data_IF_634154885456
#
_entry.id   IF_634154885456
#
_cell.length_a   1.000
_cell.length_b   1.000
_cell.length_c   1.000
_cell.angle_alpha   90.00
_cell.angle_beta   90.00
_cell.angle_gamma   90.00
#
_symmetry.space_group_name_H-M   'P 1'
#
loop_
_entity.id
_entity.type
_entity.pdbx_description
1 polymer ?
#
# COMPACT_ATOMS: atom_id res chain seq x y z
N UNK A 1 18.18 4.37 17.81
CA UNK A 1 18.20 2.78 18.08
C UNK A 1 19.41 1.73 17.70
N UNK A 2 19.56 2.00 16.36
CA UNK A 2 21.01 1.15 15.70
C UNK A 2 22.29 1.68 16.19
N UNK A 3 23.17 1.03 16.36
CA UNK A 3 24.46 1.64 16.63
C UNK A 3 24.90 2.64 15.08
N UNK A 4 25.79 3.26 15.38
CA UNK A 4 26.14 4.57 13.87
C UNK A 4 26.98 3.87 13.16
N UNK A 5 27.04 2.20 12.99
CA UNK A 5 27.75 1.72 12.35
C UNK A 5 26.85 0.98 11.49
N UNK A 6 25.42 0.81 11.41
CA UNK A 6 24.63 0.22 11.20
C UNK A 6 23.34 1.13 10.98
N UNK A 7 23.33 2.27 10.80
CA UNK A 7 22.13 3.32 10.64
C UNK A 7 21.66 2.90 9.09
N UNK A 8 22.59 2.55 8.68
CA UNK A 8 22.31 2.36 7.17
C UNK A 8 21.02 1.18 7.31
N UNK A 9 20.66 0.21 7.70
CA UNK A 9 19.74 -1.02 8.03
C UNK A 9 18.57 -0.59 8.38
N UNK A 10 18.41 0.82 8.96
CA UNK A 10 17.21 1.40 9.83
C UNK A 10 15.99 1.64 9.08
N UNK A 11 16.00 1.73 7.76
CA UNK A 11 15.31 1.06 6.11
C UNK A 11 14.67 0.10 6.62
N UNK A 12 15.73 -0.74 6.23
CA UNK A 12 15.33 -1.93 6.51
C UNK A 12 14.52 -2.66 7.69
N UNK A 13 14.98 -2.13 8.79
CA UNK A 13 14.46 -3.06 9.98
C UNK A 13 12.40 -2.30 9.77
N UNK A 14 12.88 -1.15 9.71
CA UNK A 14 11.45 -0.36 9.90
C UNK A 14 10.41 -0.71 8.71
N UNK A 15 10.90 -1.64 6.82
CA UNK A 15 10.73 -2.10 6.51
C UNK A 15 9.69 -3.74 6.53
N UNK A 16 10.81 -4.30 6.82
CA UNK A 16 10.85 -5.74 7.52
C UNK A 16 9.56 -6.04 8.89
N UNK A 17 9.69 -4.79 9.64
CA UNK A 17 8.67 -4.52 11.18
C UNK A 17 7.26 -4.31 10.64
N UNK A 18 7.39 -3.47 9.40
CA UNK A 18 5.89 -3.47 9.07
C UNK A 18 5.67 -4.45 8.39
N UNK A 19 6.22 -4.73 7.12
CA UNK A 19 5.81 -6.46 6.34
C UNK A 19 5.31 -7.46 7.47
N UNK A 20 5.70 -7.70 8.44
CA UNK A 20 5.72 -8.87 9.45
C UNK A 20 4.81 -8.40 10.43
N UNK A 21 4.37 -7.37 10.86
CA UNK A 21 3.43 -6.30 11.60
C UNK A 21 1.51 -6.65 10.74
N UNK A 22 1.76 -6.07 8.99
CA UNK A 22 0.97 -6.48 8.14
C UNK A 22 0.43 -7.97 8.34
N UNK A 23 1.34 -8.55 8.15
CA UNK A 23 1.21 -10.40 8.04
C UNK A 23 0.40 -10.94 9.15
N UNK A 24 1.24 -10.70 10.14
CA UNK A 24 0.34 -11.01 11.97
C UNK A 24 -1.29 -10.68 12.08
N UNK A 25 -1.42 -8.54 11.58
CA UNK A 25 -1.90 -8.37 11.84
C UNK A 25 -3.48 -8.53 11.11
N UNK A 26 -3.52 -8.64 9.21
CA UNK A 26 -4.42 -9.09 8.46
C UNK A 26 -4.39 -10.34 7.97
N UNK A 27 -3.05 -10.78 7.81
CA UNK A 27 -3.11 -11.90 6.59
C UNK A 27 -3.45 -13.30 7.75
N UNK A 28 -2.73 -12.96 9.13
CA UNK A 28 -2.70 -14.40 9.68
C UNK A 28 -4.44 -14.42 10.51
N UNK A 29 -4.65 -12.65 11.34
CA UNK A 29 -5.85 -12.89 11.27
C UNK A 29 -7.47 -13.19 10.13
N UNK A 30 -7.40 -12.80 9.20
CA UNK A 30 -8.38 -13.35 8.34
C UNK A 30 -8.62 -14.94 8.01
N UNK A 31 -7.45 -15.07 7.71
CA UNK A 31 -7.17 -16.81 8.01
C UNK A 31 -7.76 -17.43 9.32
N UNK A 32 -7.17 -17.06 10.75
CA UNK A 32 -7.43 -17.48 11.45
C UNK A 32 -9.04 -17.10 11.80
N UNK A 33 -9.80 -16.32 11.63
CA UNK A 33 -11.31 -16.01 11.52
C UNK A 33 -11.73 -16.86 10.19
N UNK A 34 -11.35 -17.17 9.45
CA UNK A 34 -12.07 -18.03 8.21
C UNK A 34 -12.63 -19.14 8.97
N UNK A 35 -13.65 -19.75 8.84
CA UNK A 35 -15.02 -21.19 9.07
C UNK A 35 -14.03 -22.19 8.32
N UNK A 36 -14.32 -21.41 7.08
CA UNK A 36 -13.93 -22.47 5.61
C UNK A 36 -12.61 -22.81 5.85
N UNK A 37 -11.34 -21.73 5.88
CA UNK A 37 -10.34 -21.69 6.19
C UNK A 37 -9.78 -22.62 7.21
N UNK A 38 -10.42 -22.47 8.51
CA UNK A 38 -10.10 -23.47 9.28
C UNK A 38 -10.22 -24.71 9.62
N UNK A 39 -11.35 -24.86 8.73
CA UNK A 39 -11.91 -26.24 8.48
C UNK A 39 -11.06 -27.01 7.61
N UNK A 40 -10.72 -26.51 6.79
CA UNK A 40 -10.50 -27.00 5.19
C UNK A 40 -8.46 -27.37 6.24
N UNK A 41 -8.24 -26.46 7.01
CA UNK A 41 -6.55 -26.31 6.50
C UNK A 41 -5.84 -26.67 8.23
N UNK A 42 -6.93 -27.09 9.24
CA UNK A 42 -6.51 -26.66 11.05
C UNK A 42 -7.36 -27.58 11.85
N UNK A 43 -8.64 -27.68 11.34
CA UNK A 43 -9.45 -28.59 11.74
C UNK A 43 -9.58 -30.00 11.59
N UNK A 44 -10.08 -30.93 12.69
CA UNK A 44 -10.34 -31.98 12.08
C UNK A 44 -11.75 -32.41 12.46
N UNK A 45 -12.95 -31.37 12.64
CA UNK A 45 -14.22 -31.79 12.92
C UNK A 45 -14.69 -30.15 12.57
N UNK A 46 -15.26 -30.06 11.80
CA UNK A 46 -15.97 -29.19 11.07
C UNK A 46 -16.84 -28.16 12.11
N UNK A 47 -16.53 -26.69 12.30
CA UNK A 47 -17.20 -25.73 12.93
C UNK A 47 -17.95 -24.71 11.78
N UNK A 48 -18.88 -23.72 12.65
CA UNK A 48 -19.33 -22.59 12.04
C UNK A 48 -18.51 -21.19 12.02
N UNK A 49 -17.96 -21.06 13.25
CA UNK A 49 -16.84 -20.16 13.59
C UNK A 49 -15.17 -20.09 13.78
N UNK A 50 -14.91 -19.02 13.24
CA UNK A 50 -13.43 -19.54 13.36
C UNK A 50 -12.69 -20.10 13.99
N UNK A 51 -11.30 -19.79 14.34
CA UNK A 51 -10.41 -20.39 15.67
C UNK A 51 -10.40 -18.96 16.21
N UNK A 52 -9.91 -17.82 15.87
CA UNK A 52 -11.07 -16.48 16.30
C UNK A 52 -11.41 -15.95 16.06
N UNK A 53 -11.60 -15.25 17.24
CA UNK A 53 -12.66 -13.47 16.54
C UNK A 53 -12.07 -12.37 16.72
N UNK A 54 -12.39 -11.30 16.09
CA UNK A 54 -12.24 -10.04 16.48
C UNK A 54 -11.83 -9.30 17.89
N UNK A 55 -12.28 -9.83 18.43
CA UNK A 55 -12.71 -9.17 19.69
C UNK A 55 -11.79 -9.74 20.61
N UNK A 56 -11.92 -11.48 20.10
CA UNK A 56 -10.06 -12.23 21.45
C UNK A 56 -9.22 -11.59 20.64
N UNK A 57 -8.56 -11.38 19.22
CA UNK A 57 -7.14 -10.70 18.74
C UNK A 57 -7.33 -9.86 19.43
N UNK A 58 -8.00 -8.88 19.11
CA UNK A 58 -7.74 -7.42 19.81
C UNK A 58 -7.29 -7.34 20.88
N UNK A 59 -8.11 -8.50 22.25
CA UNK A 59 -7.71 -8.62 23.39
C UNK A 59 -6.14 -9.02 23.75
N UNK A 60 -5.91 -9.92 23.07
CA UNK A 60 -4.99 -10.72 22.86
C UNK A 60 -3.54 -9.58 22.68
N UNK A 61 -3.87 -8.82 21.44
CA UNK A 61 -2.66 -7.79 21.53
C UNK A 61 -2.86 -6.36 22.42
N UNK A 62 -3.83 -6.18 22.65
CA UNK A 62 -3.88 -5.15 24.07
C UNK A 62 -2.87 -5.97 25.40
N UNK A 63 -3.03 -7.01 25.80
CA UNK A 63 -2.55 -7.62 26.68
C UNK A 63 -0.40 -7.68 26.45
N UNK A 64 -0.42 -7.94 24.92
CA UNK A 64 0.93 -7.97 24.51
C UNK A 64 1.45 -6.34 24.44
N UNK A 65 0.55 -5.37 24.01
CA UNK A 65 0.96 -4.12 24.30
C UNK A 65 1.24 -3.44 25.38
N UNK A 66 0.43 -3.93 26.50
CA UNK A 66 0.97 -3.04 27.73
C UNK A 66 2.06 -4.04 28.53
N UNK A 67 2.12 -5.26 28.18
CA UNK A 67 3.16 -6.06 28.80
C UNK A 67 4.73 -5.60 27.96
N UNK A 68 4.40 -5.26 26.35
CA UNK A 68 5.83 -4.73 26.15
C UNK A 68 6.30 -3.16 26.23
N UNK A 69 5.09 -2.61 26.43
CA UNK A 69 5.21 -0.95 26.59
C UNK A 69 5.77 -0.91 28.28
N UNK A 70 5.33 -1.88 28.99
CA UNK A 70 5.70 -2.44 30.25
C UNK A 70 7.25 -2.25 30.43
N UNK A 71 7.66 -3.33 29.82
CA UNK A 71 8.78 -3.72 29.98
C UNK A 71 9.88 -2.55 29.14
N UNK A 72 9.71 -1.69 28.48
CA UNK A 72 10.63 -1.02 27.59
C UNK A 72 10.88 -0.08 28.61
N UNK A 73 9.15 0.53 29.26
CA UNK A 73 9.44 1.53 30.78
C UNK A 73 10.63 1.38 31.33
N UNK A 74 10.86 -0.01 32.11
CA UNK A 74 11.52 -0.71 33.10
C UNK A 74 12.76 -1.12 32.67
N UNK A 75 12.84 -1.37 30.88
CA UNK A 75 14.15 -1.84 31.00
C UNK A 75 15.30 -0.59 30.17
N UNK A 76 14.60 0.04 29.38
CA UNK A 76 14.98 0.69 28.17
C UNK A 76 15.16 2.17 28.74
N UNK A 77 16.42 2.20 29.54
CA UNK A 77 17.30 3.79 30.21
C UNK A 77 17.42 4.42 28.68
N UNK A 78 17.12 6.05 28.48
CA UNK A 78 17.85 6.71 28.18
C UNK A 78 19.28 7.12 27.92
N UNK A 79 20.02 7.26 27.51
CA UNK A 79 21.55 7.25 27.10
C UNK A 79 21.55 8.83 26.90
N UNK A 80 22.60 9.40 28.05
CA UNK A 80 22.56 11.12 27.58
C UNK A 80 23.42 11.15 26.14
N UNK A 81 23.15 11.62 25.42
CA UNK A 81 23.53 11.95 23.90
C UNK A 81 24.28 13.46 23.85
N UNK A 82 25.85 12.69 24.21
CA UNK A 82 26.52 14.35 24.17
C UNK A 82 26.42 15.04 22.94
N UNK A 83 25.40 15.07 22.02
CA UNK A 83 25.64 15.70 20.67
C UNK A 83 23.79 16.15 20.49
N UNK A 84 23.07 15.71 21.62
CA UNK A 84 21.67 16.85 21.76
C UNK A 84 22.19 17.46 22.56
N UNK A 85 21.80 18.65 21.86
CA UNK A 85 21.07 19.95 22.62
C UNK A 85 20.63 19.86 24.08
N UNK A 86 21.20 19.69 24.65
CA UNK A 86 20.20 19.63 26.36
C UNK A 86 19.33 20.97 26.41
N UNK A 87 19.11 21.99 25.83
CA UNK A 87 17.94 22.86 25.88
C UNK A 87 16.96 22.68 24.40
N UNK A 88 16.80 22.05 23.69
CA UNK A 88 15.80 22.05 23.02
C UNK A 88 14.88 21.00 23.26
N UNK A 89 14.29 22.15 23.66
CA UNK A 89 12.71 22.26 24.83
C UNK A 89 11.58 21.91 23.14
N UNK A 90 10.31 20.97 23.05
CA UNK A 90 9.83 20.22 22.38
C UNK A 90 8.77 21.42 21.69
N UNK A 91 8.70 22.87 21.95
CA UNK A 91 8.41 23.95 21.47
C UNK A 91 9.71 24.50 20.44
N UNK A 92 10.92 23.89 20.60
CA UNK A 92 12.42 24.35 19.64
C UNK A 92 11.79 23.47 18.47
N UNK A 93 11.33 21.99 18.92
CA UNK A 93 11.61 20.81 17.48
C UNK A 93 10.21 21.57 16.88
N UNK A 94 9.22 21.81 17.23
CA UNK A 94 7.89 22.19 16.70
C UNK A 94 8.81 23.50 15.96
N UNK A 95 9.28 24.44 15.97
CA UNK A 95 9.47 25.78 15.43
C UNK A 95 10.22 24.96 14.57
N UNK A 96 11.79 24.38 14.66
CA UNK A 96 12.09 23.63 13.79
C UNK A 96 11.88 22.71 12.39
N UNK A 97 10.51 22.06 12.82
CA UNK A 97 9.63 21.51 12.08
C UNK A 97 9.17 22.39 10.81
N UNK A 98 8.29 23.35 11.57
CA UNK A 98 7.90 24.52 10.42
C UNK A 98 9.00 24.99 9.79
N UNK A 99 10.27 25.57 10.07
CA UNK A 99 11.16 25.82 9.27
C UNK A 99 11.70 24.73 8.10
N UNK A 100 11.73 23.68 8.31
CA UNK A 100 11.79 22.40 7.61
C UNK A 100 10.84 22.36 6.29
N UNK A 101 9.86 22.40 7.05
CA UNK A 101 8.20 22.62 5.97
C UNK A 101 8.53 24.11 5.05
N UNK A 102 9.42 24.77 5.57
CA UNK A 102 9.22 26.04 4.86
C UNK A 102 10.57 25.74 3.53
N UNK A 103 10.79 24.48 3.45
CA UNK A 103 12.05 24.71 2.78
C UNK A 103 11.49 24.44 1.05
N UNK A 104 12.08 25.32 0.10
CA UNK A 104 11.19 24.90 -0.77
C UNK A 104 12.14 23.20 -1.47
N UNK A 105 13.22 22.37 -1.33
CA UNK A 105 13.31 21.35 -1.55
C UNK A 105 12.07 20.18 -1.14
N UNK A 106 12.04 20.53 0.24
CA UNK A 106 10.65 19.72 0.99
C UNK A 106 8.97 20.46 0.43
N UNK A 107 8.91 21.42 0.21
CA UNK A 107 7.56 21.37 -0.42
C UNK A 107 7.68 20.95 -1.90
N UNK A 108 8.88 21.41 -2.69
CA UNK A 108 9.08 20.40 -3.87
C UNK A 108 8.80 18.75 -3.82
N UNK A 109 9.03 18.36 -2.57
CA UNK A 109 9.20 16.68 -2.60
C UNK A 109 7.62 16.34 -1.88
N UNK A 110 6.82 17.29 -1.03
CA UNK A 110 5.71 16.95 -0.52
C UNK A 110 4.85 16.81 -1.47
N UNK A 111 4.72 17.61 -2.40
CA UNK A 111 4.18 17.62 -3.73
C UNK A 111 4.23 16.55 -4.51
N UNK A 112 5.46 16.21 -4.85
CA UNK A 112 5.70 14.68 -5.49
C UNK A 112 4.90 13.52 -4.69
N UNK A 113 5.54 13.36 -3.48
CA UNK A 113 4.83 12.32 -2.43
C UNK A 113 3.10 12.32 -2.49
N UNK A 114 2.67 13.73 -2.35
CA UNK A 114 1.26 13.68 -2.63
C UNK A 114 0.46 13.01 -4.12
N UNK A 115 1.40 13.73 -5.00
CA UNK A 115 1.05 13.04 -6.57
C UNK A 115 0.90 11.90 -6.96
N UNK A 116 2.32 11.29 -6.72
CA UNK A 116 2.75 9.86 -7.42
C UNK A 116 2.28 9.02 -7.24
N UNK A 117 1.13 8.91 -5.97
CA UNK A 117 0.74 7.05 -6.36
C UNK A 117 -0.78 7.65 -6.98
N UNK A 118 -1.27 8.16 -7.69
CA UNK A 118 -2.40 8.89 -8.31
C UNK A 118 -2.91 7.36 -9.59
N UNK A 119 -1.58 7.32 -10.37
CA UNK A 119 -1.78 6.35 -11.09
C UNK A 119 -1.44 5.27 -10.84
N UNK A 120 -1.59 4.75 -9.52
CA UNK A 120 -1.44 3.16 -8.77
C UNK A 120 -2.84 3.06 -7.87
N UNK A 121 -3.49 4.22 -8.15
CA UNK A 121 -4.90 4.31 -6.93
C UNK A 121 -5.81 2.89 -7.36
N UNK A 122 -6.30 2.90 -8.47
CA UNK A 122 -6.81 2.38 -9.03
C UNK A 122 -6.26 0.43 -9.03
N UNK A 123 -5.32 0.35 -9.66
CA UNK A 123 -4.75 -1.12 -9.31
C UNK A 123 -4.34 -1.77 -7.84
N UNK A 124 -4.09 -0.51 -6.85
CA UNK A 124 -3.95 -0.74 -5.50
C UNK A 124 -5.30 -0.79 -4.38
N UNK A 125 -6.45 -0.58 -4.58
CA UNK A 125 -7.68 -0.28 -4.06
C UNK A 125 -8.61 -0.75 -4.71
N UNK A 126 -8.78 -1.08 -6.07
CA UNK A 126 -9.79 -1.87 -6.43
C UNK A 126 -9.61 -3.14 -7.24
N UNK A 127 -8.52 -3.56 -7.71
CA UNK A 127 -8.18 -4.58 -8.23
C UNK A 127 -8.60 -5.65 -7.04
N UNK A 128 -8.60 -5.67 -5.82
CA UNK A 128 -8.88 -7.06 -4.66
C UNK A 128 -10.16 -7.16 -4.76
N UNK A 129 -10.96 -5.92 -4.92
CA UNK A 129 -12.70 -5.69 -4.41
C UNK A 129 -13.09 -6.49 -6.11
N UNK A 130 -12.46 -6.32 -6.98
CA UNK A 130 -13.21 -6.52 -8.44
C UNK A 130 -12.62 -8.81 -8.35
N UNK A 131 -11.50 -8.56 -7.91
CA UNK A 131 -11.42 -10.05 -7.94
C UNK A 131 -12.73 -10.73 -6.89
N UNK A 132 -13.03 -10.21 -5.96
CA UNK A 132 -14.12 -11.14 -4.41
C UNK A 132 -14.88 -10.70 -5.44
N UNK A 133 -15.73 -9.85 -6.45
CA UNK A 133 -16.91 -9.37 -6.80
C UNK A 133 -17.43 -10.25 -7.98
N UNK A 134 -15.92 -10.81 -8.78
CA UNK A 134 -15.52 -12.03 -9.79
C UNK A 134 -15.80 -13.28 -8.88
N UNK A 135 -16.24 -13.18 -7.52
CA UNK A 135 -16.64 -14.41 -6.90
C UNK A 135 -15.33 -15.40 -6.10
N UNK A 136 -13.95 -14.72 -6.47
CA UNK A 136 -12.81 -15.19 -5.47
C UNK A 136 -13.28 -14.82 -3.88
N UNK A 137 -12.92 -15.84 -3.03
CA UNK A 137 -13.39 -15.87 -1.63
C UNK A 137 -12.36 -14.88 -1.04
N UNK A 138 -12.12 -14.02 0.03
CA UNK A 138 -11.38 -13.11 0.57
C UNK A 138 -10.72 -13.89 1.31
N UNK A 139 -10.61 -14.82 1.67
CA UNK A 139 -9.77 -15.74 2.17
C UNK A 139 -8.56 -16.22 1.34
N UNK A 140 -8.87 -16.36 0.05
CA UNK A 140 -8.27 -17.38 -0.63
C UNK A 140 -6.95 -15.90 -1.22
N UNK A 141 -7.69 -14.73 -1.14
CA UNK A 141 -6.61 -13.57 -1.49
C UNK A 141 -5.37 -12.80 -0.34
N UNK A 142 -6.62 -13.25 0.51
CA UNK A 142 -5.26 -12.81 1.77
C UNK A 142 -4.20 -14.30 1.51
N UNK A 143 -4.40 -15.17 1.56
CA UNK A 143 -3.80 -16.66 1.17
C UNK A 143 -2.66 -16.07 0.27
N UNK A 144 -3.06 -15.70 -1.32
CA UNK A 144 -1.73 -15.08 -2.01
C UNK A 144 -0.54 -14.31 -1.58
N UNK A 145 -0.84 -13.38 -0.04
CA UNK A 145 0.22 -12.71 0.67
C UNK A 145 1.36 -13.35 1.30
N UNK A 146 0.63 -14.52 1.70
CA UNK A 146 1.93 -15.55 2.45
C UNK A 146 2.85 -16.07 1.25
N UNK A 147 3.18 -16.66 0.28
CA UNK A 147 4.58 -16.93 -0.74
C UNK A 147 4.66 -15.17 -0.56
N UNK A 148 4.35 -14.43 -0.87
CA UNK A 148 4.92 -13.11 -0.96
C UNK A 148 5.94 -12.53 0.16
N UNK A 149 5.85 -13.08 0.98
CA UNK A 149 6.65 -12.54 2.52
C UNK A 149 8.08 -12.72 2.53
N UNK A 150 8.08 -13.94 2.03
CA UNK A 150 9.99 -14.26 1.74
C UNK A 150 10.37 -13.18 0.50
N UNK A 151 9.52 -12.82 -0.21
CA UNK A 151 9.92 -12.06 -1.49
C UNK A 151 9.93 -10.45 -0.58
N UNK A 152 8.97 -9.72 -0.24
CA UNK A 152 9.18 -8.86 0.50
C UNK A 152 10.35 -8.95 1.77
N UNK A 153 10.85 -9.99 2.22
CA UNK A 153 11.83 -9.81 3.33
C UNK A 153 13.43 -9.49 2.57
N UNK A 154 13.70 -10.83 1.67
CA UNK A 154 14.55 -10.60 0.56
C UNK A 154 15.33 -9.53 -0.24
N UNK A 155 14.08 -9.19 -0.89
CA UNK A 155 13.94 -8.22 -2.09
C UNK A 155 14.50 -6.89 -1.75
N UNK A 156 14.21 -6.02 -0.25
CA UNK A 156 15.25 -5.17 -0.03
C UNK A 156 16.57 -5.42 0.50
N UNK A 157 16.87 -6.46 1.35
CA UNK A 157 18.18 -6.93 1.12
C UNK A 157 18.58 -7.30 0.41
N UNK A 158 18.19 -7.68 -0.94
CA UNK A 158 19.18 -7.51 -2.46
C UNK A 158 18.97 -5.91 -3.12
N UNK A 159 18.22 -5.35 -2.73
CA UNK A 159 17.80 -3.68 -3.22
C UNK A 159 18.55 -2.96 -2.77
N UNK A 160 18.91 -3.11 -1.20
CA UNK A 160 19.50 -2.12 -0.80
C UNK A 160 21.03 -1.85 -0.87
N UNK A 161 21.45 -2.71 -1.43
CA UNK A 161 22.55 -2.55 -2.50
C UNK A 161 23.12 -1.43 -3.40
N UNK A 162 21.74 -1.12 -3.91
CA UNK A 162 21.83 -0.42 -5.44
C UNK A 162 20.93 1.00 -4.84
N UNK A 163 20.25 0.99 -3.68
CA UNK A 163 19.49 2.39 -2.84
C UNK A 163 20.86 2.94 -1.85
N UNK A 164 21.45 2.21 -1.24
CA UNK A 164 22.27 3.04 -0.33
C UNK A 164 23.57 3.79 -1.18
N UNK A 165 23.67 3.67 -2.58
CA UNK A 165 24.17 4.73 -3.61
C UNK A 165 23.79 6.04 -3.13
N UNK A 166 24.54 6.90 -4.16
CA UNK A 166 24.35 8.58 -3.70
C UNK A 166 22.91 8.97 -4.63
N UNK A 167 22.14 8.13 -5.27
CA UNK A 167 21.20 8.68 -6.18
C UNK A 167 19.99 7.37 -6.00
N UNK A 168 19.54 7.72 -4.95
CA UNK A 168 18.76 6.34 -4.48
C UNK A 168 16.88 6.40 -5.18
N UNK A 169 16.73 7.80 -5.64
CA UNK A 169 15.79 8.38 -6.39
C UNK A 169 15.99 7.43 -8.31
N UNK A 170 16.76 7.15 -8.74
CA UNK A 170 17.05 6.60 -9.86
C UNK A 170 16.69 5.13 -9.63
N UNK A 171 16.89 4.50 -9.07
CA UNK A 171 15.61 3.19 -8.48
C UNK A 171 14.08 3.23 -8.79
N UNK A 172 14.02 4.16 -7.74
CA UNK A 172 12.55 4.87 -8.46
C UNK A 172 11.92 4.56 -9.37
N UNK A 173 12.42 5.85 -10.28
CA UNK A 173 12.06 6.13 -11.74
C UNK A 173 12.31 5.16 -12.75
N UNK A 174 13.07 4.51 -12.21
CA UNK A 174 13.15 3.27 -13.29
C UNK A 174 11.95 2.43 -12.91
N UNK A 175 11.73 1.85 -11.29
CA UNK A 175 10.88 0.96 -11.31
C UNK A 175 9.48 1.65 -11.61
N UNK A 176 9.18 2.63 -11.60
CA UNK A 176 7.66 3.51 -11.72
C UNK A 176 6.97 3.07 -13.18
N UNK A 177 7.73 3.05 -14.72
CA UNK A 177 7.04 2.63 -15.65
C UNK A 177 6.30 1.41 -15.67
N UNK A 178 7.11 0.17 -15.15
CA UNK A 178 7.02 -1.23 -14.91
C UNK A 178 5.66 -1.60 -13.71
N UNK A 179 5.64 -0.51 -12.74
CA UNK A 179 4.87 -0.50 -11.70
C UNK A 179 3.50 0.23 -11.94
N UNK A 180 3.53 1.34 -13.20
CA UNK A 180 2.37 1.31 -14.00
C UNK A 180 1.55 0.75 -14.92
N UNK A 181 2.29 -0.34 -15.82
CA UNK A 181 1.98 -0.89 -16.59
C UNK A 181 1.59 -2.02 -15.75
N UNK A 182 2.08 -2.74 -14.94
CA UNK A 182 1.43 -3.67 -13.85
C UNK A 182 -0.07 -3.61 -13.46
N UNK A 183 -0.53 -1.82 -13.46
CA UNK A 183 -1.92 -1.62 -13.76
C UNK A 183 -2.85 -2.66 -14.60
N UNK A 184 -2.29 -2.23 -16.18
CA UNK A 184 -2.46 -3.34 -17.29
C UNK A 184 -2.92 -4.18 -16.81
N UNK A 185 -2.08 -4.87 -16.72
CA UNK A 185 -2.02 -6.64 -16.10
C UNK A 185 -3.17 -6.85 -15.19
N UNK A 186 -3.02 -6.32 -14.21
CA UNK A 186 -4.22 -6.15 -13.27
C UNK A 186 -5.47 -6.28 -13.80
N UNK A 187 -5.95 -5.41 -14.42
CA UNK A 187 -6.90 -4.84 -15.45
C UNK A 187 -7.10 -5.99 -16.53
N UNK A 188 -6.20 -6.26 -16.96
CA UNK A 188 -6.42 -8.10 -17.96
C UNK A 188 -6.53 -9.03 -16.94
N UNK A 189 -5.98 -9.48 -15.71
CA UNK A 189 -6.27 -10.27 -14.73
C UNK A 189 -7.73 -10.58 -13.95
N UNK A 190 -8.25 -9.37 -14.01
CA UNK A 190 -9.86 -9.45 -13.50
C UNK A 190 -10.64 -9.75 -14.90
N UNK A 191 -10.41 -9.09 -16.33
CA UNK A 191 -11.12 -9.39 -17.09
C UNK A 191 -11.61 -10.79 -17.25
N UNK A 192 -10.10 -11.48 -17.16
CA UNK A 192 -10.23 -12.90 -17.71
C UNK A 192 -10.98 -13.90 -16.48
N UNK A 193 -11.06 -13.22 -15.18
CA UNK A 193 -11.05 -14.16 -14.35
C UNK A 193 -12.96 -14.30 -14.37
N UNK A 194 -13.39 -13.45 -15.14
CA UNK A 194 -14.89 -13.38 -15.18
C UNK A 194 -15.20 -14.94 -16.36
N UNK A 195 -14.29 -14.99 -17.40
CA UNK A 195 -14.45 -16.36 -18.40
C UNK A 195 -13.79 -17.58 -17.69
N UNK A 196 -13.05 -17.36 -16.61
CA UNK A 196 -12.31 -18.24 -16.50
C UNK A 196 -12.95 -19.59 -15.26
N UNK A 197 -13.89 -18.62 -15.05
CA UNK A 197 -14.65 -20.14 -14.07
C UNK A 197 -14.86 -21.14 -14.29
N UNK A 198 -14.90 -22.06 -13.70
CA UNK A 198 -15.30 -23.51 -14.34
C UNK A 198 -16.69 -23.58 -13.07
N UNK A 199 -17.02 -22.92 -12.46
CA UNK A 199 -18.16 -23.08 -11.28
C UNK A 199 -18.11 -21.78 -10.25
N UNK A 200 -19.67 -20.76 -9.94
CA UNK A 200 -19.44 -19.73 -9.27
C UNK A 200 -18.49 -20.16 -7.90
N UNK A 201 -17.61 -19.07 -7.85
CA UNK A 201 -16.72 -19.30 -7.12
C UNK A 201 -15.31 -20.12 -7.04
N UNK A 202 -15.82 -21.13 -8.24
CA UNK A 202 -14.40 -21.87 -7.74
C UNK A 202 -13.69 -21.23 -9.57
N UNK A 203 -11.98 -21.44 -9.29
CA UNK A 203 -11.37 -21.06 -10.53
C UNK A 203 -10.36 -22.22 -10.49
N UNK A 204 -9.63 -22.46 -11.49
CA UNK A 204 -8.51 -23.81 -12.32
C UNK A 204 -7.43 -23.57 -11.21
N UNK A 205 -6.80 -24.33 -10.81
CA UNK A 205 -5.34 -24.05 -10.10
C UNK A 205 -4.33 -23.32 -11.31
N UNK A 206 -4.83 -23.44 -12.45
CA UNK A 206 -3.59 -22.44 -13.40
C UNK A 206 -4.04 -21.23 -13.07
N UNK A 207 -5.30 -20.75 -12.75
CA UNK A 207 -5.48 -19.14 -12.81
C UNK A 207 -5.03 -18.69 -11.85
N UNK A 208 -5.18 -19.53 -9.91
CA UNK A 208 -4.30 -19.43 -9.22
C UNK A 208 -2.74 -19.35 -9.32
N UNK A 209 -2.29 -19.98 -9.86
CA UNK A 209 -1.01 -20.01 -10.24
C UNK A 209 -0.29 -18.37 -10.89
N UNK A 210 -0.99 -18.34 -12.41
CA UNK A 210 -1.31 -17.19 -12.55
C UNK A 210 -1.30 -15.76 -11.94
N UNK A 211 -2.14 -15.88 -11.19
CA UNK A 211 -2.65 -14.45 -9.97
C UNK A 211 -1.31 -14.62 -9.21
N UNK A 212 -0.48 -15.12 -8.72
CA UNK A 212 0.20 -15.82 -7.55
C UNK A 212 1.68 -15.00 -7.96
N UNK A 213 2.08 -15.23 -9.64
CA UNK A 213 3.36 -15.02 -10.72
C UNK A 213 2.76 -13.08 -10.55
N UNK A 214 1.42 -12.76 -11.10
CA UNK A 214 1.27 -11.23 -11.58
C UNK A 214 1.60 -10.20 -10.31
N UNK A 215 1.07 -11.21 -9.18
CA UNK A 215 1.15 -10.34 -7.60
C UNK A 215 2.57 -10.53 -7.29
N UNK A 216 3.28 -11.28 -7.37
CA UNK A 216 5.32 -11.58 -7.44
C UNK A 216 5.52 -10.42 -7.81
N UNK A 217 5.53 -10.25 -9.36
CA UNK A 217 6.06 -9.37 -10.32
C UNK A 217 5.69 -7.98 -9.70
N UNK A 218 4.46 -7.64 -9.77
CA UNK A 218 3.89 -6.18 -8.96
C UNK A 218 4.52 -5.96 -7.49
N UNK A 219 4.82 -7.20 -6.88
CA UNK A 219 5.93 -6.65 -5.07
C UNK A 219 6.87 -6.34 -5.35
N UNK A 220 7.49 -6.74 -6.86
CA UNK A 220 8.75 -6.60 -6.91
C UNK A 220 9.00 -4.94 -7.10
N UNK A 221 8.07 -4.46 -8.24
CA UNK A 221 8.06 -2.80 -8.80
C UNK A 221 7.99 -2.21 -7.34
N UNK A 222 6.71 -2.65 -6.69
CA UNK A 222 6.32 -1.82 -5.59
C UNK A 222 7.31 -1.38 -4.55
N UNK A 223 8.20 -2.72 -3.82
CA UNK A 223 9.21 -2.54 -2.88
C UNK A 223 10.23 -2.05 -3.48
N UNK A 224 10.45 -2.11 -4.68
CA UNK A 224 11.63 -1.06 -5.37
C UNK A 224 11.83 -0.17 -5.26
N UNK A 225 10.48 0.77 -5.68
CA UNK A 225 9.78 2.17 -5.37
C UNK A 225 9.90 2.40 -3.88
N UNK A 226 8.99 1.69 -2.57
CA UNK A 226 9.33 1.85 -1.39
C UNK A 226 10.67 2.08 -0.45
N UNK A 227 11.77 1.07 -1.06
CA UNK A 227 13.07 0.97 -0.59
C UNK A 227 13.62 2.33 -0.83
N UNK A 228 13.74 2.54 -2.01
CA UNK A 228 13.90 3.53 -2.49
C UNK A 228 13.49 5.09 -2.03
N UNK A 229 12.17 5.18 -1.93
CA UNK A 229 11.78 6.68 -1.06
C UNK A 229 12.30 6.64 -0.02
N UNK A 230 12.21 5.00 1.01
CA UNK A 230 12.57 5.38 2.23
C UNK A 230 14.54 5.66 2.65
N UNK A 231 15.12 5.23 1.46
CA UNK A 231 16.23 5.32 1.43
C UNK A 231 16.71 6.98 1.53
N UNK A 232 16.02 7.34 0.30
CA UNK A 232 15.87 8.85 0.15
C UNK A 232 15.70 9.73 1.07
N UNK A 233 14.63 9.43 2.26
CA UNK A 233 13.49 9.70 3.53
C UNK A 233 14.89 10.23 4.80
N UNK A 234 16.13 8.37 4.68
CA UNK A 234 16.74 8.75 5.36
C UNK A 234 17.78 9.60 5.20
N UNK A 235 18.56 9.68 3.70
CA UNK A 235 19.22 10.96 3.59
C UNK A 235 18.95 12.27 3.34
N UNK A 236 18.02 12.24 3.24
CA UNK A 236 17.70 14.41 3.41
C UNK A 236 17.19 14.38 4.54
N UNK A 237 16.75 13.64 5.93
CA UNK A 237 16.77 13.84 6.80
C UNK A 237 17.70 14.25 7.75
N UNK A 238 17.46 15.19 8.39
CA UNK A 238 18.55 16.45 9.41
C UNK A 238 18.96 15.24 10.54
N UNK A 239 20.29 14.85 10.97
CA UNK A 239 20.14 14.19 12.07
C UNK A 239 19.96 14.70 13.38
N UNK A 240 19.90 16.27 13.67
CA UNK A 240 19.37 16.57 14.84
C UNK A 240 17.84 16.43 15.04
N UNK A 241 16.95 15.89 14.01
CA UNK A 241 15.90 16.14 14.10
C UNK A 241 15.07 14.85 13.09
N UNK A 242 16.38 14.02 12.95
CA UNK A 242 15.97 12.98 11.85
C UNK A 242 14.53 12.08 12.07
N UNK A 243 14.37 12.07 13.10
CA UNK A 243 12.61 11.18 13.88
C UNK A 243 12.01 12.14 13.43
N UNK A 244 11.57 13.35 13.47
CA UNK A 244 10.35 14.19 13.36
C UNK A 244 10.39 14.68 12.13
N UNK A 245 11.28 14.82 11.29
CA UNK A 245 11.68 14.78 9.33
C UNK A 245 11.16 13.51 9.10
N UNK A 246 11.73 12.38 9.77
CA UNK A 246 10.99 11.19 9.01
C UNK A 246 10.06 11.11 9.07
N UNK A 247 9.77 11.25 10.32
CA UNK A 247 7.94 11.01 10.29
C UNK A 247 7.06 12.05 9.66
N UNK A 248 7.46 13.71 9.28
CA UNK A 248 6.99 14.17 8.85
C UNK A 248 6.44 13.47 6.99
N UNK A 249 7.72 13.23 6.61
CA UNK A 249 7.17 12.72 5.11
C UNK A 249 6.84 11.56 5.16
N UNK A 250 7.14 10.45 6.15
CA UNK A 250 6.14 9.33 6.00
C UNK A 250 4.47 9.62 5.85
N UNK A 251 4.21 10.63 7.01
CA UNK A 251 2.67 11.46 6.65
C UNK A 251 2.66 11.86 5.30
N UNK A 252 3.22 12.71 4.39
CA UNK A 252 2.90 12.75 3.37
C UNK A 252 2.85 11.73 2.05
N UNK A 253 3.71 10.45 2.70
CA UNK A 253 3.72 9.63 1.50
C UNK A 253 2.48 9.01 1.67
N UNK A 254 1.85 8.46 3.32
CA UNK A 254 1.00 8.12 3.53
C UNK A 254 -0.68 8.80 2.47
N UNK A 255 -0.40 9.72 3.33
CA UNK A 255 -1.48 10.87 3.10
C UNK A 255 -1.53 10.71 1.22
N UNK A 256 -0.45 10.67 0.78
CA UNK A 256 -0.46 10.60 -1.11
C UNK A 256 -1.05 9.41 -1.52
N UNK A 257 -0.91 8.15 -0.83
CA UNK A 257 -1.75 6.92 -0.86
C UNK A 257 -3.18 6.94 -1.02
N UNK A 258 -3.59 7.25 0.56
CA UNK A 258 -4.74 6.87 0.82
C UNK A 258 -5.71 8.24 0.06
N UNK A 259 -5.19 9.49 -0.12
CA UNK A 259 -6.69 10.29 -0.77
C UNK A 259 -6.58 9.69 -2.40
N UNK A 260 -6.10 9.59 -3.16
CA UNK A 260 -6.28 8.86 -4.18
C UNK A 260 -6.87 7.78 -4.91
N UNK A 261 -6.72 6.88 -3.66
CA UNK A 261 -7.51 5.55 -3.37
C UNK A 261 -8.96 5.52 -2.73
N UNK A 262 -9.11 6.42 -1.96
CA UNK A 262 -10.36 6.72 -1.58
C UNK A 262 -11.29 7.26 -2.68
N UNK A 263 -10.41 8.42 -3.72
CA UNK A 263 -11.10 9.19 -4.64
C UNK A 263 -11.56 8.23 -5.65
N UNK A 264 -10.56 6.78 -5.78
CA UNK A 264 -10.89 6.13 -6.87
C UNK A 264 -11.92 5.14 -6.50
N UNK A 265 -12.08 4.86 -5.10
CA UNK A 265 -13.09 3.87 -4.70
C UNK A 265 -14.58 4.62 -4.80
N UNK A 266 -14.53 5.68 -4.82
CA UNK A 266 -15.62 6.58 -4.77
C UNK A 266 -16.28 7.39 -6.49
N UNK A 267 -15.28 7.05 -7.20
CA UNK A 267 -15.14 7.46 -8.74
C UNK A 267 -15.89 6.24 -9.41
N UNK A 268 -15.26 5.17 -9.03
CA UNK A 268 -15.94 3.23 -9.84
C UNK A 268 -16.89 3.16 -10.03
N UNK A 269 -17.73 3.62 -9.19
CA UNK A 269 -19.38 3.62 -9.59
C UNK A 269 -20.35 4.67 -10.42
N UNK A 270 -19.36 6.20 -10.37
CA UNK A 270 -19.61 6.94 -11.49
C UNK A 270 -19.29 6.45 -12.70
N UNK A 271 -18.07 5.97 -13.35
CA UNK A 271 -18.22 5.28 -14.17
C UNK A 271 -18.55 4.21 -14.84
N UNK A 272 -19.47 3.31 -13.72
CA UNK A 272 -19.78 2.18 -14.04
C UNK A 272 -21.23 2.83 -15.31
N UNK A 273 -21.35 1.54 -16.16
CA UNK A 273 -22.87 1.85 -17.13
C UNK A 273 -22.81 0.58 -17.32
N UNK A 274 -24.26 0.69 -16.13
CA UNK A 274 -25.58 -0.67 -16.15
C UNK A 274 -26.44 -0.87 -17.06
N UNK A 275 -26.82 -1.52 -18.11
CA UNK A 275 -28.33 -1.30 -18.72
C UNK A 275 -29.46 -2.61 -18.09
N UNK A 276 -30.73 -2.26 -18.42
CA UNK A 276 -31.98 -2.96 -17.74
C UNK A 276 -31.97 -3.83 -19.15
N UNK A 277 -31.70 -5.32 -18.79
CA UNK A 277 -32.13 -6.43 -19.60
C UNK A 277 -33.57 -6.78 -18.91
N UNK A 278 -34.57 -7.07 -20.23
CA UNK A 278 -35.90 -7.99 -19.94
C UNK A 278 -37.26 -7.16 -19.56
N UNK A 279 -36.66 -5.43 -19.20
CA UNK A 279 -37.89 -4.79 -19.02
C UNK A 279 -37.33 -3.53 -19.98
N UNK A 280 -38.79 -2.59 -20.10
CA UNK A 280 -38.26 -1.38 -20.55
C UNK A 280 -37.74 -0.60 -18.88
N UNK A 281 -36.83 -0.01 -18.77
CA UNK A 281 -36.18 0.77 -17.76
C UNK A 281 -34.56 1.59 -18.12
N UNK A 282 -33.66 2.06 -16.83
CA UNK A 282 -32.98 2.40 -17.13
C UNK A 282 -31.77 2.24 -15.64
N UNK A 283 -31.11 1.60 -15.43
CA UNK A 283 -30.17 1.32 -14.40
C UNK A 283 -29.18 2.26 -13.95
N UNK A 284 -29.09 3.78 -14.83
CA UNK A 284 -28.28 4.37 -14.39
C UNK A 284 -28.12 5.12 -13.29
N UNK A 285 -27.19 4.79 -12.98
CA UNK A 285 -26.82 6.02 -11.50
C UNK A 285 -28.00 6.67 -11.03
N UNK A 286 -28.77 5.92 -10.47
CA UNK A 286 -29.33 6.10 -9.00
C UNK A 286 -29.91 4.92 -8.53
N UNK A 287 -30.03 4.40 -6.76
CA UNK A 287 -30.93 3.30 -6.71
C UNK A 287 -32.56 2.94 -7.05
N UNK A 288 -32.94 4.54 -6.96
CA UNK A 288 -34.41 4.32 -7.32
C UNK A 288 -34.35 3.51 -9.13
N UNK A 289 -33.78 3.99 -9.64
CA UNK A 289 -33.66 3.26 -10.99
C UNK A 289 -33.60 1.91 -11.53
N UNK A 290 -32.65 1.32 -10.40
CA UNK A 290 -32.24 0.26 -10.04
C UNK A 290 -33.55 -0.80 -9.67
N UNK A 291 -34.40 -0.18 -8.70
CA UNK A 291 -35.45 -0.57 -8.16
C UNK A 291 -36.41 -0.47 -9.60
N UNK A 292 -36.64 0.83 -10.40
CA UNK A 292 -37.26 0.72 -11.42
C UNK A 292 -37.40 -0.38 -12.25
N UNK A 293 -36.10 -1.11 -12.50
CA UNK A 293 -35.96 -2.34 -13.50
C UNK A 293 -36.33 -3.93 -13.12
N UNK A 294 -35.72 -3.82 -11.78
CA UNK A 294 -36.02 -4.64 -10.71
C UNK A 294 -37.64 -4.95 -10.60
N UNK A 295 -38.20 -3.87 -10.39
CA UNK A 295 -39.50 -3.73 -9.91
C UNK A 295 -40.48 -5.03 -11.47
N UNK A 296 -39.64 -4.45 -12.30
CA UNK A 296 -40.37 -4.24 -13.82
C UNK A 296 -40.40 -5.73 -14.39
N UNK A 297 -39.62 -6.67 -13.62
CA UNK A 297 -38.98 -8.16 -13.78
C UNK A 297 -37.82 -8.13 -14.89
N UNK A 298 -37.20 -6.62 -14.91
CA UNK A 298 -35.74 -6.90 -16.11
C UNK A 298 -34.41 -7.04 -14.57
N UNK A 299 -33.56 -7.12 -14.88
CA UNK A 299 -31.92 -7.24 -14.51
C UNK A 299 -31.07 -6.58 -14.84
N UNK A 300 -30.58 -5.54 -13.99
CA UNK A 300 -29.87 -4.53 -13.97
C UNK A 300 -28.27 -5.37 -14.22
N UNK A 301 -27.66 -5.71 -15.79
CA UNK A 301 -26.14 -6.01 -16.06
C UNK A 301 -25.61 -5.08 -16.40
N UNK A 302 -24.33 -4.81 -15.82
CA UNK A 302 -22.97 -4.13 -16.18
C UNK A 302 -22.45 -4.30 -17.26
N UNK A 303 -22.85 -3.46 -18.17
CA UNK A 303 -22.26 -3.14 -19.67
C UNK A 303 -20.61 -2.71 -19.42
N UNK A 304 -20.28 -2.08 -18.90
CA UNK A 304 -18.81 -1.73 -18.92
C UNK A 304 -18.51 -1.27 -17.17
N UNK A 305 -18.06 -1.73 -16.81
CA UNK A 305 -17.42 -1.71 -15.17
C UNK A 305 -16.22 -0.57 -15.72
N UNK A 306 -16.35 0.49 -14.70
CA UNK A 306 -15.99 1.65 -14.05
C UNK A 306 -14.82 1.52 -13.90
N UNK A 307 -13.95 0.02 -13.55
CA UNK A 307 -12.61 -0.18 -12.97
C UNK A 307 -12.01 -0.42 -14.29
N UNK A 308 -11.95 -0.44 -15.51
CA UNK A 308 -11.13 -0.69 -16.71
C UNK A 308 -11.02 0.65 -17.19
N UNK A 309 -12.55 1.51 -17.10
CA UNK A 309 -12.14 2.82 -18.07
C UNK A 309 -11.44 3.55 -16.91
N UNK A 310 -10.93 3.71 -15.65
CA UNK A 310 -10.44 4.34 -14.53
C UNK A 310 -9.00 3.75 -14.30
N UNK A 311 -8.86 2.63 -14.21
CA UNK A 311 -7.27 2.08 -14.49
C UNK A 311 -6.55 2.43 -15.95
N UNK A 312 -7.60 2.60 -17.11
CA UNK A 312 -6.52 3.20 -17.75
C UNK A 312 -6.00 4.40 -18.13
N UNK A 313 -7.25 5.57 -17.21
CA UNK A 313 -6.96 7.05 -17.57
C UNK A 313 -6.38 6.98 -16.12
N UNK A 314 -6.09 6.50 -15.25
CA UNK A 314 -5.20 6.62 -13.83
C UNK A 314 -3.33 6.02 -14.27
N UNK A 315 -3.71 5.25 -15.54
CA UNK A 315 -2.14 4.38 -15.74
C UNK A 315 -1.61 6.24 -16.54
N UNK A 316 -2.80 6.39 -17.42
CA UNK A 316 -2.44 7.51 -18.68
C UNK A 316 -1.90 8.89 -17.23
N UNK A 317 -2.88 9.22 -16.57
CA UNK A 317 -2.32 10.45 -15.72
C UNK A 317 -0.84 9.81 -15.10
N UNK A 318 -0.18 8.52 -14.79
CA UNK A 318 0.63 8.16 -13.61
C UNK A 318 1.89 8.81 -14.83
N UNK A 319 1.87 8.22 -15.87
CA UNK A 319 2.77 8.46 -17.40
C UNK A 319 2.55 9.56 -17.36
N UNK A 320 2.23 10.13 -17.41
CA UNK A 320 1.77 12.35 -17.85
C UNK A 320 2.68 12.76 -16.43
N UNK A 321 2.49 12.49 -15.21
CA UNK A 321 3.30 12.55 -14.14
C UNK A 321 4.66 12.33 -13.91
N UNK A 322 4.73 10.94 -14.48
CA UNK A 322 6.19 10.42 -15.13
C UNK A 322 6.81 11.62 -15.45
N UNK A 323 6.71 11.95 -16.85
CA UNK A 323 7.30 13.21 -17.83
C UNK A 323 7.28 14.40 -17.01
N UNK A 324 6.32 14.44 -16.45
CA UNK A 324 6.87 15.84 -15.77
C UNK A 324 7.47 16.12 -14.81
N UNK A 325 7.25 15.28 -14.03
CA UNK A 325 8.34 15.29 -12.62
C UNK A 325 9.48 14.56 -12.59
N UNK A 326 9.90 13.43 -13.70
CA UNK A 326 11.01 12.62 -13.79
C UNK A 326 12.07 14.01 -13.44
N UNK A 327 12.53 15.14 -14.21
CA UNK A 327 13.46 16.27 -13.93
C UNK A 327 13.75 16.62 -12.78
N UNK A 328 12.53 16.75 -12.21
CA UNK A 328 12.49 17.56 -10.64
C UNK A 328 13.16 16.62 -9.91
N UNK A 329 12.31 15.18 -9.63
CA UNK A 329 12.92 14.10 -9.36
C UNK A 329 14.16 13.81 -9.21
N UNK A 330 14.78 13.70 -10.10
CA UNK A 330 16.44 13.69 -10.42
C UNK A 330 17.33 14.99 -9.58
N UNK A 331 16.71 16.23 -10.16
CA UNK A 331 17.21 17.45 -9.47
C UNK A 331 17.43 17.15 -7.71
N UNK A 332 16.29 16.93 -6.73
CA UNK A 332 16.18 16.62 -5.98
C UNK A 332 17.01 15.93 -5.51
N UNK A 333 16.87 14.58 -6.06
CA UNK A 333 17.93 13.54 -5.94
C UNK A 333 19.43 13.80 -5.39
N UNK A 334 19.82 14.93 -7.01
CA UNK A 334 21.06 15.46 -6.66
C UNK A 334 21.49 16.71 -5.62
N UNK A 335 20.76 17.50 -5.18
CA UNK A 335 20.91 18.11 -4.30
C UNK A 335 21.46 18.32 -2.97
N UNK A 336 22.64 19.01 -2.80
CA UNK A 336 23.53 19.05 -1.68
C UNK A 336 22.67 18.68 -0.24
N UNK A 337 23.40 18.00 0.94
CA UNK A 337 22.39 17.65 1.82
C UNK A 337 22.24 19.13 2.36
N UNK A 338 23.08 19.78 2.43
CA UNK A 338 22.72 21.30 3.35
C UNK A 338 21.69 22.25 2.35
N UNK A 339 21.31 21.78 1.53
CA UNK A 339 20.40 22.27 0.46
C UNK A 339 18.57 21.18 1.75
N UNK A 340 18.84 20.68 2.45
CA UNK A 340 17.91 19.34 3.16
C UNK A 340 17.81 20.24 4.64
N UNK A 341 18.89 20.91 5.17
CA UNK A 341 19.11 20.97 6.86
C UNK A 341 18.78 22.35 7.11
N UNK A 342 18.46 22.46 8.09
CA UNK A 342 17.77 23.99 8.69
C UNK A 342 19.00 25.12 9.17
N UNK A 343 20.13 24.17 9.57
CA UNK A 343 21.53 24.59 9.94
C UNK A 343 22.69 24.42 9.29
#
# INVERSE_FOLDING_TARGET
>A
MLSRRNVGWASTCNSVGQTAGYFLGNILFLALESADFCNKYLRSEPQQTGLITLAGFMFFWGIVFFVTTTLVMIMKHEADDPDADSEQGILDTYKQLVKVIRLKPIISYAIILLTVKIGFAAADSLTGLKLIEAGMKKETLALFAVPMIPIQIILPLIISKYTAGPTPMDVYLRAMPFRLLMGLVYAFMVWISHGVQSSPGVFPTSFYAFILIVYALHQVTLYSMFVSGMAFHAKISDPSIGGTYMTLLNTLSNLGGNWPSTLALWLVDGLTLKSCIGAVGSCEKSAPLEEQCTQHGGACETNVDGYYIESILLIAIGFLWYIWRYKKVKELDRLDISAWKCS
#
